data_IF_837490974124
#
_entry.id   IF_837490974124
#
_cell.length_a   1.000
_cell.length_b   1.000
_cell.length_c   1.000
_cell.angle_alpha   90.00
_cell.angle_beta   90.00
_cell.angle_gamma   90.00
#
_symmetry.space_group_name_H-M   'P 1'
#
loop_
_entity.id
_entity.type
_entity.pdbx_description
1 polymer ?
#
# COMPACT_ATOMS: atom_id res chain seq x y z
N UNK A 1 16.05 -1.91 -0.48
CA UNK A 1 14.25 -1.98 0.13
C UNK A 1 13.63 -1.46 -1.22
N UNK A 2 12.42 -1.66 -1.56
CA UNK A 2 11.22 -1.19 -1.93
C UNK A 2 10.58 -0.46 -1.22
N UNK A 3 10.28 0.59 -1.77
CA UNK A 3 9.22 2.09 -0.74
C UNK A 3 7.78 2.35 -1.86
N UNK A 4 6.89 1.48 -1.03
CA UNK A 4 5.91 2.14 -1.28
C UNK A 4 5.25 3.35 -0.91
N UNK A 5 4.56 4.36 -1.28
CA UNK A 5 3.99 5.82 -0.60
C UNK A 5 2.67 5.85 -1.03
N UNK A 6 1.86 5.24 -0.17
CA UNK A 6 0.27 5.52 -0.08
C UNK A 6 -0.48 6.07 -0.04
N UNK A 7 -1.61 6.80 -0.36
CA UNK A 7 -2.72 7.86 -0.59
C UNK A 7 -2.21 9.00 -0.88
N UNK A 8 -1.91 9.57 -2.00
CA UNK A 8 -2.12 10.32 -2.88
C UNK A 8 -3.23 10.96 -3.35
N UNK A 9 -3.20 12.26 -3.38
CA UNK A 9 -4.58 12.78 -3.34
C UNK A 9 -4.34 14.33 -4.67
N UNK A 10 -3.18 14.62 -4.92
CA UNK A 10 -2.30 15.17 -5.81
C UNK A 10 -1.35 15.57 -6.69
N UNK A 11 -1.45 15.83 -7.53
CA UNK A 11 -1.21 15.21 -8.99
C UNK A 11 0.36 16.17 -8.90
N UNK A 12 1.10 16.90 -8.86
CA UNK A 12 2.25 17.42 -8.11
C UNK A 12 3.21 17.05 -6.84
N UNK A 13 2.42 16.82 -5.93
CA UNK A 13 2.82 16.05 -5.11
C UNK A 13 3.23 14.44 -4.94
N UNK A 14 2.30 13.76 -5.91
CA UNK A 14 2.70 12.44 -6.51
C UNK A 14 4.06 12.36 -7.26
N UNK A 15 3.90 13.41 -8.42
CA UNK A 15 5.54 13.67 -9.15
C UNK A 15 6.52 14.04 -8.27
N UNK A 16 6.40 14.85 -7.34
CA UNK A 16 7.79 15.34 -6.54
C UNK A 16 8.34 14.11 -5.75
N UNK A 17 7.05 13.27 -4.80
CA UNK A 17 7.89 12.23 -4.22
C UNK A 17 8.50 11.07 -4.93
N UNK A 18 7.51 10.60 -6.33
CA UNK A 18 8.22 9.66 -7.42
C UNK A 18 10.06 10.26 -7.86
N UNK A 19 9.98 11.41 -7.94
CA UNK A 19 11.37 12.17 -8.22
C UNK A 19 12.50 12.00 -6.82
N UNK A 20 12.00 11.64 -5.85
CA UNK A 20 12.98 11.35 -4.78
C UNK A 20 12.96 9.75 -4.56
N UNK A 21 12.80 9.07 -5.70
CA UNK A 21 12.95 7.54 -5.67
C UNK A 21 12.07 6.38 -5.27
N UNK A 22 10.94 6.96 -4.78
CA UNK A 22 9.95 6.08 -4.24
C UNK A 22 9.93 4.92 -5.56
N UNK A 23 9.22 3.17 -4.99
CA UNK A 23 9.48 2.69 -6.60
C UNK A 23 7.86 2.46 -6.74
N UNK A 24 6.68 3.04 -6.02
CA UNK A 24 5.43 2.58 -5.63
C UNK A 24 4.48 3.93 -5.58
N UNK A 25 3.69 4.62 -6.03
CA UNK A 25 2.71 4.98 -5.52
C UNK A 25 0.90 4.15 -5.06
N UNK A 26 0.63 4.61 -3.78
CA UNK A 26 -0.74 4.30 -3.80
C UNK A 26 -2.18 5.04 -4.38
N UNK A 27 -2.72 4.50 -4.92
CA UNK A 27 -4.38 5.33 -5.06
C UNK A 27 -5.45 4.56 -4.48
N UNK A 28 -6.46 5.67 -3.50
CA UNK A 28 -6.88 5.02 -2.50
C UNK A 28 -8.98 5.26 -3.31
N UNK A 29 -8.95 4.10 -4.07
CA UNK A 29 -10.56 3.70 -4.07
C UNK A 29 -11.72 3.74 -3.20
N UNK A 30 -11.38 3.57 -2.34
CA UNK A 30 -12.50 3.58 -1.20
C UNK A 30 -13.14 5.24 -0.35
N UNK A 31 -14.64 5.39 -0.55
CA UNK A 31 -14.76 6.40 -0.90
C UNK A 31 -14.82 7.00 0.89
N UNK A 32 -14.88 6.00 1.69
CA UNK A 32 -15.00 6.43 3.16
C UNK A 32 -13.58 6.94 3.97
N UNK A 33 -12.41 6.59 2.99
CA UNK A 33 -10.85 7.03 3.02
C UNK A 33 -10.95 8.62 2.99
N UNK A 34 -10.04 9.50 3.94
CA UNK A 34 -9.79 10.82 3.89
C UNK A 34 -8.50 10.88 2.90
N UNK A 35 -7.94 10.04 2.36
CA UNK A 35 -7.35 9.71 1.11
C UNK A 35 -7.90 9.38 -0.39
N UNK A 36 -9.01 9.41 -0.60
CA UNK A 36 -10.08 8.86 -1.21
C UNK A 36 -9.60 9.69 -2.60
N UNK A 37 -9.26 9.44 -4.35
CA UNK A 37 -9.28 9.97 -5.33
C UNK A 37 -10.49 9.41 -6.19
N UNK A 38 -10.89 10.30 -6.92
CA UNK A 38 -12.21 9.53 -8.19
C UNK A 38 -11.09 9.27 -9.18
N UNK A 39 -11.80 8.75 -10.43
CA UNK A 39 -11.61 8.24 -11.46
C UNK A 39 -10.01 9.66 -12.32
N UNK A 40 -10.89 10.26 -12.41
CA UNK A 40 -10.26 11.73 -13.06
C UNK A 40 -8.72 12.67 -12.01
N UNK A 41 -8.88 12.19 -10.71
CA UNK A 41 -8.18 12.40 -10.38
C UNK A 41 -7.04 11.88 -10.14
N UNK A 42 -7.26 10.39 -9.80
CA UNK A 42 -6.61 9.31 -10.53
C UNK A 42 -5.60 9.32 -11.64
N UNK A 43 -6.19 9.65 -12.72
CA UNK A 43 -5.66 9.70 -14.02
C UNK A 43 -4.99 11.03 -14.35
N UNK A 44 -4.83 12.02 -13.79
CA UNK A 44 -4.51 12.89 -13.54
C UNK A 44 -3.01 13.04 -12.65
N UNK A 45 -2.98 11.98 -11.78
CA UNK A 45 -1.99 11.66 -10.63
C UNK A 45 -1.02 10.65 -11.65
N UNK A 46 -1.29 9.90 -12.32
CA UNK A 46 -1.03 8.61 -12.87
C UNK A 46 0.07 9.59 -13.94
N UNK A 47 -0.67 10.43 -15.19
CA UNK A 47 -0.15 10.98 -16.33
C UNK A 47 1.14 12.08 -15.53
N UNK A 48 0.96 12.55 -14.65
CA UNK A 48 2.30 13.29 -14.23
C UNK A 48 3.34 12.93 -13.61
N UNK A 49 3.40 11.06 -13.28
CA UNK A 49 4.22 10.19 -12.84
C UNK A 49 5.49 10.50 -13.75
N UNK A 50 6.90 10.19 -13.57
CA UNK A 50 8.05 9.79 -14.36
C UNK A 50 7.77 8.17 -14.65
N UNK A 51 8.83 7.91 -15.68
CA UNK A 51 8.56 6.44 -15.87
C UNK A 51 9.36 5.47 -14.61
N UNK A 52 9.44 4.08 -14.37
CA UNK A 52 9.48 2.91 -13.58
C UNK A 52 8.81 3.90 -12.14
N UNK A 53 7.86 4.17 -12.27
CA UNK A 53 6.87 4.22 -10.70
C UNK A 53 6.14 3.12 -10.78
N UNK A 54 5.71 2.07 -9.69
CA UNK A 54 4.54 1.26 -10.34
C UNK A 54 3.29 1.85 -9.48
N UNK A 55 2.03 1.89 -10.28
CA UNK A 55 0.68 2.53 -10.31
C UNK A 55 -0.19 1.48 -9.41
N UNK A 56 -0.34 1.60 -8.06
CA UNK A 56 -1.09 0.79 -7.65
C UNK A 56 -2.39 1.30 -7.20
N UNK A 57 -3.46 0.24 -7.59
CA UNK A 57 -4.90 0.79 -6.98
C UNK A 57 -5.29 -0.05 -5.93
N UNK A 58 -5.60 0.66 -4.86
CA UNK A 58 -6.51 0.28 -3.82
C UNK A 58 -7.71 -0.16 -3.46
N UNK A 59 -8.60 -1.40 -3.28
CA UNK A 59 -9.70 -1.30 -3.36
C UNK A 59 -10.00 -1.55 -1.87
N UNK A 60 -11.24 -1.92 -1.26
CA UNK A 60 -11.76 -2.36 0.01
C UNK A 60 -13.37 -2.30 -0.54
N UNK A 61 -13.11 -3.76 -0.39
CA UNK A 61 -14.66 -4.87 -0.42
C UNK A 61 -15.81 -3.38 -1.93
N UNK A 62 -15.00 -3.04 -3.41
CA UNK A 62 -15.45 -2.66 -4.08
C UNK A 62 -16.00 -3.48 -5.09
N UNK A 63 -17.07 -3.22 -5.75
CA UNK A 63 -18.02 -3.44 -6.48
C UNK A 63 -17.12 -3.88 -7.39
N UNK A 64 -17.29 -4.98 -8.36
CA UNK A 64 -16.57 -5.52 -9.50
C UNK A 64 -16.38 -4.42 -11.08
N UNK A 65 -17.80 -4.13 -11.01
CA UNK A 65 -18.04 -2.97 -11.68
C UNK A 65 -17.31 -1.33 -11.80
N UNK A 66 -17.33 -1.67 -10.63
CA UNK A 66 -16.59 -0.29 -10.50
C UNK A 66 -14.64 -0.35 -10.28
N UNK A 67 -14.52 -1.35 -10.40
CA UNK A 67 -12.97 -1.50 -10.33
C UNK A 67 -12.83 -1.44 -11.98
N UNK A 68 -13.42 -2.91 -12.46
CA UNK A 68 -13.52 -2.68 -13.97
C UNK A 68 -13.55 -1.12 -14.70
N UNK A 69 -14.58 0.05 -14.08
CA UNK A 69 -14.42 1.08 -14.42
C UNK A 69 -13.12 1.72 -14.76
N UNK A 70 -12.53 2.06 -13.31
CA UNK A 70 -11.33 2.11 -12.72
C UNK A 70 -10.16 1.38 -13.98
N UNK A 71 -10.39 0.81 -14.28
CA UNK A 71 -9.12 0.27 -15.08
C UNK A 71 -9.56 0.46 -16.29
N UNK A 72 -10.44 0.65 -16.99
CA UNK A 72 -10.54 1.05 -18.55
C UNK A 72 -10.11 2.71 -18.12
N UNK A 73 -10.74 3.56 -17.12
CA UNK A 73 -9.95 4.56 -17.49
C UNK A 73 -8.06 5.24 -16.87
N UNK A 74 -7.96 4.60 -15.47
CA UNK A 74 -6.84 4.33 -14.85
C UNK A 74 -5.72 3.80 -15.41
N UNK A 75 -4.99 4.02 -16.15
CA UNK A 75 -3.69 3.12 -16.21
C UNK A 75 -2.77 2.49 -15.27
N UNK A 76 -3.22 1.49 -14.53
CA UNK A 76 -2.86 1.14 -12.87
C UNK A 76 -1.72 -0.34 -13.58
N UNK A 77 -0.61 -0.45 -12.80
CA UNK A 77 0.11 -2.09 -12.51
C UNK A 77 -0.51 -3.03 -12.00
N UNK A 78 -0.81 -2.28 -10.45
CA UNK A 78 -1.21 -3.89 -9.36
C UNK A 78 -2.48 -3.23 -8.51
N UNK A 79 -2.91 -4.16 -8.83
CA UNK A 79 -4.21 -4.00 -7.53
C UNK A 79 -3.90 -4.20 -6.71
N UNK A 80 -4.42 -3.54 -5.08
CA UNK A 80 -4.28 -3.89 -3.46
C UNK A 80 -5.77 -4.31 -3.12
N UNK A 81 -6.10 -5.29 -2.80
CA UNK A 81 -7.38 -5.45 -2.20
C UNK A 81 -6.96 -5.62 -0.55
N UNK A 82 -7.20 -4.57 -0.08
CA UNK A 82 -7.51 -4.46 1.90
C UNK A 82 -8.58 -4.61 2.17
N UNK A 83 -9.94 -5.27 1.84
CA UNK A 83 -11.08 -5.74 2.60
C UNK A 83 -11.20 -7.20 2.84
N UNK A 84 -11.89 -7.58 2.87
CA UNK A 84 -12.60 -9.09 3.05
C UNK A 84 -12.73 -9.62 1.74
N UNK A 85 -12.22 -9.30 0.46
CA UNK A 85 -12.20 -9.66 -0.81
C UNK A 85 -11.49 -11.15 -0.42
N UNK A 86 -12.10 -12.21 -1.19
CA UNK A 86 -12.17 -13.67 -1.29
C UNK A 86 -10.90 -13.77 -2.91
N UNK A 87 -10.46 -15.03 -2.58
CA UNK A 87 -8.92 -15.14 -3.76
C UNK A 87 -9.91 -14.87 -5.31
N UNK A 88 -11.24 -15.59 -5.64
CA UNK A 88 -12.35 -15.45 -6.68
C UNK A 88 -12.25 -13.92 -6.88
N UNK A 89 -12.61 -12.81 -5.98
CA UNK A 89 -12.56 -11.71 -6.44
C UNK A 89 -11.09 -11.18 -6.41
N UNK A 90 -10.39 -11.61 -5.93
CA UNK A 90 -8.75 -10.78 -6.72
C UNK A 90 -8.42 -11.12 -7.28
N UNK A 91 -8.40 -12.61 -7.86
CA UNK A 91 -7.87 -13.05 -9.24
C UNK A 91 -8.50 -12.55 -10.64
N UNK A 92 -9.87 -12.29 -10.37
CA UNK A 92 -10.78 -12.22 -11.59
C UNK A 92 -9.90 -11.24 -12.63
N UNK A 93 -9.20 -10.14 -12.38
CA UNK A 93 -8.75 -8.87 -13.27
C UNK A 93 -7.15 -9.19 -13.85
N UNK A 94 -7.04 -10.74 -14.33
CA UNK A 94 -5.86 -10.70 -14.79
C UNK A 94 -4.68 -9.50 -14.60
N UNK A 95 -4.43 -9.83 -13.48
CA UNK A 95 -3.57 -8.54 -13.12
C UNK A 95 -3.00 -9.19 -11.68
N UNK A 96 -1.12 -8.07 -11.41
CA UNK A 96 -0.70 -8.29 -10.19
C UNK A 96 -1.38 -7.55 -9.37
N UNK A 97 -1.70 -8.86 -8.13
CA UNK A 97 -2.50 -7.97 -6.91
C UNK A 97 -1.40 -8.15 -5.56
N UNK A 98 -1.86 -7.47 -4.84
CA UNK A 98 -1.16 -7.61 -3.58
C UNK A 98 -2.30 -7.59 -2.75
N UNK A 99 -2.49 -9.12 -1.50
CA UNK A 99 -3.60 -8.80 -0.41
C UNK A 99 -2.89 -8.13 0.26
N UNK A 100 -3.34 -7.32 1.12
CA UNK A 100 -3.43 -6.91 2.42
C UNK A 100 -4.34 -7.62 3.73
N UNK A 101 -3.42 -7.89 4.74
CA UNK A 101 -3.51 -8.78 5.77
C UNK A 101 -3.66 -7.65 7.19
N UNK A 102 -4.82 -7.51 7.45
CA UNK A 102 -4.82 -7.18 9.28
C UNK A 102 -4.38 -8.17 10.18
N UNK A 103 -3.17 -7.80 10.55
CA UNK A 103 -2.29 -8.88 11.65
C UNK A 103 -2.81 -8.26 13.03
N UNK A 104 -3.16 -9.53 13.61
CA UNK A 104 -2.86 -9.28 15.33
C UNK A 104 -2.35 -10.52 15.74
N UNK A 105 -2.04 -11.02 16.83
CA UNK A 105 -2.01 -12.50 17.34
C UNK A 105 -2.21 -13.33 16.99
N UNK A 106 -4.18 -13.34 16.34
CA UNK A 106 -4.90 -14.42 15.94
C UNK A 106 -4.89 -15.24 14.18
N UNK A 107 -3.88 -13.86 14.19
CA UNK A 107 -3.88 -13.73 12.18
C UNK A 107 -2.85 -14.68 11.81
N UNK A 108 -3.35 -16.03 10.89
CA UNK A 108 -1.99 -17.26 10.82
C UNK A 108 -2.06 -16.91 9.17
N UNK A 109 -0.74 -15.55 9.12
CA UNK A 109 -0.45 -15.46 8.18
C UNK A 109 0.27 -16.36 7.12
N UNK A 110 0.30 -18.15 7.34
CA UNK A 110 1.20 -18.85 6.55
C UNK A 110 -0.08 -19.39 5.80
N UNK A 111 -1.14 -19.55 6.78
CA UNK A 111 -2.25 -20.38 5.74
C UNK A 111 -2.78 -19.04 5.08
N UNK A 112 -2.77 -17.57 5.45
CA UNK A 112 -3.09 -16.58 4.57
C UNK A 112 -2.29 -17.03 3.15
N UNK A 113 -1.17 -17.34 3.05
CA UNK A 113 -0.69 -17.43 2.01
C UNK A 113 -0.44 -18.19 0.86
N UNK A 114 -1.09 -19.64 1.62
CA UNK A 114 -1.29 -20.55 1.22
C UNK A 114 -2.59 -20.20 0.16
N UNK A 115 -3.53 -19.92 0.95
CA UNK A 115 -4.95 -19.42 0.30
C UNK A 115 -4.84 -18.59 -1.02
N UNK A 116 -3.86 -17.24 -0.68
CA UNK A 116 -3.61 -16.18 -1.60
C UNK A 116 -2.43 -16.33 -2.53
N UNK A 117 -1.54 -17.78 -2.63
CA UNK A 117 -0.65 -18.08 -3.04
C UNK A 117 -0.60 -17.49 -4.73
N UNK A 118 -1.36 -16.85 -5.87
CA UNK A 118 -1.31 -16.18 -6.65
C UNK A 118 -1.32 -14.61 -6.63
N UNK A 119 -1.15 -14.17 -5.38
CA UNK A 119 -0.89 -12.63 -4.95
C UNK A 119 0.63 -12.21 -5.14
N UNK A 120 0.86 -11.10 -5.84
CA UNK A 120 2.43 -10.67 -5.99
C UNK A 120 2.82 -10.38 -4.80
N UNK A 121 2.54 -10.39 -3.69
CA UNK A 121 2.96 -10.21 -2.34
C UNK A 121 1.52 -9.92 -1.32
N UNK A 122 1.93 -10.13 -0.03
CA UNK A 122 1.01 -9.34 1.15
C UNK A 122 1.32 -9.26 1.83
N UNK A 123 0.38 -7.63 1.76
CA UNK A 123 0.78 -6.27 2.60
C UNK A 123 0.30 -6.49 3.89
N UNK A 124 1.19 -6.43 4.94
CA UNK A 124 0.95 -6.64 6.58
C UNK A 124 0.90 -5.73 7.63
N UNK A 125 -0.55 -4.88 7.43
CA UNK A 125 -0.74 -3.87 7.91
C UNK A 125 -1.52 -3.91 9.43
N UNK A 126 -1.50 -3.23 10.58
CA UNK A 126 -1.96 -3.21 11.79
C UNK A 126 -3.57 -3.18 11.83
N UNK A 127 -4.14 -4.54 12.59
CA UNK A 127 -5.67 -4.27 12.49
C UNK A 127 -6.16 -3.52 13.38
N UNK A 128 -7.19 -2.64 12.84
CA UNK A 128 -8.24 -2.01 13.44
C UNK A 128 -9.59 -2.38 13.55
N UNK A 129 -10.34 -2.36 14.52
CA UNK A 129 -11.57 -2.78 14.38
C UNK A 129 -12.66 -1.92 13.03
N UNK A 130 -12.33 -0.28 13.12
CA UNK A 130 -13.22 0.56 12.74
C UNK A 130 -12.69 0.89 11.25
N UNK A 131 -11.45 0.33 11.30
CA UNK A 131 -10.56 1.26 9.35
C UNK A 131 -9.98 0.20 9.28
N UNK A 132 -10.25 0.02 7.52
CA UNK A 132 -9.23 -0.84 6.42
C UNK A 132 -7.73 -0.08 6.29
N UNK A 133 -7.00 -0.14 7.59
CA UNK A 133 -5.76 0.72 7.70
C UNK A 133 -5.57 2.35 7.61
N UNK A 134 -4.34 2.51 7.39
CA UNK A 134 -3.90 4.39 7.72
C UNK A 134 -4.41 4.51 8.99
N UNK A 135 -4.57 4.67 9.99
CA UNK A 135 -4.67 4.98 11.44
C UNK A 135 -3.19 5.63 11.84
N UNK A 136 -2.08 4.98 11.39
CA UNK A 136 -0.72 5.20 11.73
C UNK A 136 -0.21 4.14 12.85
N UNK A 137 -1.30 3.28 13.55
CA UNK A 137 -1.06 2.85 14.32
C UNK A 137 0.17 1.44 14.32
N UNK A 138 1.27 1.54 14.73
CA UNK A 138 1.94 0.00 15.07
C UNK A 138 1.54 -0.65 15.33
N UNK A 139 1.44 -2.18 14.72
CA UNK A 139 1.26 -3.82 15.22
C UNK A 139 3.15 -4.37 15.90
N UNK A 140 2.62 -5.39 16.62
CA UNK A 140 3.79 -5.88 16.99
C UNK A 140 4.69 -6.91 15.72
N UNK A 141 5.41 -5.99 15.13
CA UNK A 141 6.37 -6.00 13.74
C UNK A 141 6.61 -7.75 13.97
N UNK A 142 7.05 -8.14 14.93
CA UNK A 142 7.73 -9.84 15.22
C UNK A 142 6.82 -10.38 14.77
N UNK A 143 5.33 -10.05 14.70
CA UNK A 143 4.54 -10.95 13.94
C UNK A 143 4.35 -11.08 12.68
N UNK A 144 5.33 -10.40 11.62
CA UNK A 144 5.62 -10.02 10.54
C UNK A 144 6.63 -11.16 10.17
N UNK A 145 7.67 -11.80 10.97
CA UNK A 145 9.11 -12.01 10.81
C UNK A 145 8.00 -13.96 10.43
N UNK A 146 7.94 -14.59 9.54
CA UNK A 146 7.09 -15.60 9.19
C UNK A 146 8.00 -16.04 7.32
N UNK A 147 8.23 -17.33 7.74
CA UNK A 147 8.88 -17.75 6.90
C UNK A 147 7.79 -18.38 5.87
N UNK A 148 7.55 -17.36 4.21
CA UNK A 148 6.20 -18.05 3.08
C UNK A 148 7.15 -17.39 2.00
N UNK A 149 6.64 -17.91 0.99
CA UNK A 149 7.27 -17.86 -0.15
C UNK A 149 6.75 -16.74 -1.05
N UNK A 150 5.86 -15.98 -0.32
CA UNK A 150 5.16 -14.66 -1.12
C UNK A 150 6.30 -13.56 -0.28
N UNK A 151 6.36 -12.38 -1.33
CA UNK A 151 6.87 -11.16 -0.80
C UNK A 151 6.01 -10.20 0.37
N UNK A 152 6.73 -9.99 1.59
CA UNK A 152 5.97 -9.64 2.05
C UNK A 152 6.19 -7.72 1.91
N UNK A 153 5.15 -6.97 2.11
CA UNK A 153 5.54 -5.77 2.37
C UNK A 153 4.83 -5.24 3.73
N UNK A 154 5.78 -4.50 4.73
CA UNK A 154 5.46 -3.85 5.57
C UNK A 154 4.82 -2.99 5.69
N UNK A 155 3.32 -2.48 6.05
CA UNK A 155 2.55 -1.73 6.36
C UNK A 155 2.67 -1.09 8.58
N UNK A 156 1.43 -0.23 8.54
CA UNK A 156 1.45 -0.30 9.89
C UNK A 156 2.18 0.24 11.06
N UNK A 157 1.93 1.54 10.99
CA UNK A 157 2.85 2.80 11.92
C UNK A 157 4.34 3.03 11.25
N UNK A 158 4.67 2.88 10.67
CA UNK A 158 5.79 3.79 9.65
C UNK A 158 6.27 4.30 8.97
N UNK A 159 7.08 5.46 9.94
CA UNK A 159 7.14 6.52 9.29
C UNK A 159 8.79 6.93 9.53
N UNK A 160 9.65 7.91 9.64
CA UNK A 160 10.99 8.31 9.45
C UNK A 160 11.63 8.01 10.98
N UNK A 161 10.91 8.11 11.82
CA UNK A 161 11.80 7.21 12.96
C UNK A 161 11.49 6.01 13.41
N UNK A 162 10.67 5.22 12.95
CA UNK A 162 10.28 3.85 13.28
C UNK A 162 10.74 2.54 12.17
N UNK A 163 10.76 3.58 10.82
CA UNK A 163 11.62 2.02 9.41
C UNK A 163 12.52 1.39 9.97
N UNK A 164 13.69 2.14 10.25
CA UNK A 164 14.51 1.65 10.28
C UNK A 164 15.28 0.21 11.20
N UNK A 165 14.08 0.39 12.32
CA UNK A 165 13.95 -0.77 13.16
C UNK A 165 13.18 -1.81 12.50
N UNK A 166 11.99 -1.19 11.80
CA UNK A 166 10.98 -2.04 11.67
C UNK A 166 11.48 -3.40 10.60
N UNK A 167 12.31 -2.80 9.21
CA UNK A 167 13.34 -3.32 8.29
C UNK A 167 14.15 -4.15 9.40
N UNK A 168 14.40 -3.71 10.05
CA UNK A 168 15.47 -4.60 10.90
C UNK A 168 15.34 -6.07 11.48
N UNK A 169 14.22 -5.52 12.35
CA UNK A 169 13.47 -6.95 12.45
C UNK A 169 12.91 -7.97 11.84
N UNK A 170 12.12 -7.44 10.82
CA UNK A 170 11.29 -8.11 10.01
C UNK A 170 11.78 -8.40 8.56
N UNK A 171 13.20 -7.70 8.02
CA UNK A 171 13.59 -7.81 6.52
C UNK A 171 12.61 -7.75 5.89
N UNK A 172 11.79 -7.11 5.54
CA UNK A 172 11.07 -7.53 4.62
C UNK A 172 10.98 -6.94 2.79
N UNK A 173 10.32 -7.57 1.84
CA UNK A 173 10.90 -7.02 0.37
C UNK A 173 10.55 -5.71 0.39
N UNK A 174 9.37 -5.25 0.58
CA UNK A 174 9.26 -3.64 0.88
C UNK A 174 8.30 -3.44 2.05
N UNK A 175 8.22 -1.82 2.03
CA UNK A 175 8.07 -1.16 2.89
C UNK A 175 6.66 -0.15 2.74
N UNK A 176 5.44 0.01 3.04
CA UNK A 176 4.45 0.77 2.49
C UNK A 176 4.37 1.91 3.50
N UNK A 177 4.04 3.17 3.12
CA UNK A 177 3.93 4.21 4.40
C UNK A 177 2.73 5.04 3.73
N UNK A 178 1.72 5.57 4.67
CA UNK A 178 0.63 6.43 4.29
C UNK A 178 0.55 7.71 4.91
N UNK A 179 0.22 7.40 6.68
CA UNK A 179 0.07 8.79 7.33
C UNK A 179 1.39 8.99 8.17
N UNK A 180 2.40 8.44 7.89
CA UNK A 180 3.70 8.45 9.04
C UNK A 180 4.37 9.45 8.01
N UNK A 181 3.87 10.21 6.85
CA UNK A 181 4.86 10.72 5.76
C UNK A 181 3.90 11.95 5.48
N UNK A 182 2.68 12.33 6.20
CA UNK A 182 1.94 13.45 5.98
C UNK A 182 2.07 14.07 6.66
N UNK A 183 1.63 15.80 6.18
CA UNK A 183 1.48 17.09 6.71
C UNK A 183 0.18 17.03 7.74
N UNK A 184 -0.61 16.61 6.80
CA UNK A 184 -2.37 16.35 7.24
C UNK A 184 -2.93 15.06 6.39
N UNK A 185 -4.47 14.22 6.32
CA UNK A 185 -4.73 13.21 5.58
C UNK A 185 -4.76 13.94 4.55
N UNK A 186 -4.66 13.28 3.66
CA UNK A 186 -4.23 13.23 2.18
C UNK A 186 -3.04 13.70 1.15
N UNK A 187 -2.39 14.75 2.15
CA UNK A 187 -1.53 15.66 1.67
C UNK A 187 -0.05 15.01 1.91
N UNK A 188 0.89 14.53 1.38
CA UNK A 188 2.13 14.23 1.78
C UNK A 188 2.98 15.13 1.98
N UNK A 189 4.25 14.91 3.44
CA UNK A 189 4.86 16.09 3.43
C UNK A 189 6.41 15.50 2.48
N UNK A 190 6.70 16.27 1.79
CA UNK A 190 7.58 15.77 1.24
C UNK A 190 9.25 15.78 2.05
N UNK A 191 9.35 16.64 2.88
CA UNK A 191 10.88 16.30 3.97
C UNK A 191 10.41 15.49 4.73
N UNK A 192 9.32 14.75 5.21
CA UNK A 192 9.26 13.39 5.84
C UNK A 192 9.50 12.58 4.75
N UNK A 193 8.71 12.11 3.54
CA UNK A 193 8.91 11.17 2.61
C UNK A 193 10.91 10.80 2.18
N UNK A 194 11.55 12.24 1.53
CA UNK A 194 13.13 12.45 1.98
C UNK A 194 13.58 11.62 3.30
N UNK A 195 13.16 11.64 4.60
CA UNK A 195 13.43 11.05 5.79
C UNK A 195 13.51 9.63 5.87
N UNK A 196 12.20 9.14 5.42
CA UNK A 196 11.76 7.81 5.30
C UNK A 196 12.87 7.21 4.23
N UNK A 197 12.49 7.65 3.05
CA UNK A 197 13.41 7.01 2.50
C UNK A 197 15.13 6.94 3.00
N UNK A 198 15.40 7.54 3.31
CA UNK A 198 16.83 7.80 3.95
C UNK A 198 17.12 6.99 4.26
N UNK A 199 16.18 6.49 5.88
CA UNK A 199 16.04 5.79 7.13
C UNK A 199 15.97 4.04 6.66
N UNK A 200 14.92 4.06 5.56
CA UNK A 200 14.69 2.84 5.06
C UNK A 200 15.90 2.00 4.25
N UNK A 201 16.84 2.83 3.93
CA UNK A 201 17.59 2.49 2.94
C UNK A 201 19.57 2.50 3.29
N UNK A 202 19.58 3.03 4.58
CA UNK A 202 20.57 2.96 5.35
C UNK A 202 20.35 1.24 6.22
#
# INVERSE_FOLDING_TARGET
MKIKVCGFTNADNAREASLLGIDAIGLVFYDKSPRHVDVESALAIVNALPPFINRVGLFVNADSSFIDEVLCEVPLDTLQFHGDESVAECTQYAMPFIKALRVNQETNITQMADDYHQASGLLLDAFNKDTYGGTGEAFDWSLAKVDIDLPIILAGGLNPDTVAEAIKQVNPYAVDVSSGVESSPGIKDIDKIKQFIHKARS
#
